data_IF_033573768172
#
_entry.id   IF_033573768172
#
_cell.length_a   1.000
_cell.length_b   1.000
_cell.length_c   1.000
_cell.angle_alpha   90.00
_cell.angle_beta   90.00
_cell.angle_gamma   90.00
#
_symmetry.space_group_name_H-M   'P 1'
#
loop_
_entity.id
_entity.type
_entity.pdbx_description
1 polymer ?
#
# COMPACT_ATOMS: atom_id res chain seq x y z
N UNK A 1 36.65 -38.33 42.27
CA UNK A 1 36.76 -37.38 41.56
C UNK A 1 35.65 -37.27 40.84
N UNK A 2 34.78 -38.36 40.29
CA UNK A 2 33.75 -38.74 39.09
C UNK A 2 32.44 -37.62 39.74
N UNK A 3 32.40 -38.16 40.75
CA UNK A 3 30.86 -37.82 41.71
C UNK A 3 31.17 -36.20 41.73
N UNK A 4 32.52 -35.85 42.25
CA UNK A 4 32.34 -34.15 41.73
C UNK A 4 31.96 -33.86 40.79
N UNK A 5 32.37 -34.27 39.67
CA UNK A 5 31.92 -33.59 38.30
C UNK A 5 30.22 -33.88 37.60
N UNK A 6 30.19 -34.83 38.59
CA UNK A 6 28.22 -34.88 38.57
C UNK A 6 27.53 -33.84 39.36
N UNK A 7 28.28 -33.29 40.26
CA UNK A 7 27.82 -32.08 41.55
C UNK A 7 27.48 -31.38 40.61
N UNK A 8 28.71 -31.12 39.68
CA UNK A 8 28.86 -29.63 39.11
C UNK A 8 28.05 -29.60 38.03
N UNK A 9 27.91 -30.74 37.21
CA UNK A 9 26.63 -30.55 35.80
C UNK A 9 25.33 -30.64 36.39
N UNK A 10 25.40 -31.22 37.51
CA UNK A 10 23.92 -31.35 37.90
C UNK A 10 23.40 -29.69 38.72
N UNK A 11 24.43 -29.04 39.53
CA UNK A 11 23.86 -27.43 39.31
C UNK A 11 23.72 -26.62 38.80
N UNK A 12 24.73 -27.18 37.41
CA UNK A 12 25.00 -26.90 36.45
C UNK A 12 23.50 -26.54 35.26
N UNK A 13 22.92 -27.38 35.29
CA UNK A 13 22.02 -27.97 34.61
C UNK A 13 20.38 -26.93 35.67
N UNK A 14 20.65 -27.22 36.52
CA UNK A 14 19.63 -26.32 37.77
C UNK A 14 19.63 -24.97 37.42
N UNK A 15 20.72 -24.21 36.98
CA UNK A 15 21.16 -23.16 36.99
C UNK A 15 21.06 -22.53 35.29
N UNK A 16 20.55 -23.24 34.73
CA UNK A 16 20.11 -23.11 32.98
C UNK A 16 18.66 -23.10 32.99
N UNK A 17 18.02 -24.18 33.68
CA UNK A 17 16.83 -24.51 33.53
C UNK A 17 16.01 -23.05 33.81
N UNK A 18 16.22 -22.47 35.34
CA UNK A 18 15.68 -20.98 35.62
C UNK A 18 16.15 -19.69 34.93
N UNK A 19 17.20 -19.53 33.79
CA UNK A 19 17.89 -18.85 33.08
C UNK A 19 16.98 -18.74 32.09
N UNK A 20 16.21 -20.16 31.54
CA UNK A 20 15.51 -20.02 29.90
C UNK A 20 14.14 -19.35 30.05
N UNK A 21 14.07 -18.99 31.44
CA UNK A 21 12.10 -18.18 31.62
C UNK A 21 12.86 -16.87 31.89
N UNK A 22 13.75 -16.50 32.61
CA UNK A 22 14.51 -15.21 33.09
C UNK A 22 14.67 -15.09 31.53
N UNK A 23 15.58 -15.17 30.49
CA UNK A 23 15.61 -14.69 29.39
C UNK A 23 14.46 -14.46 28.46
N UNK A 24 14.17 -14.87 28.24
CA UNK A 24 12.26 -14.61 27.96
C UNK A 24 11.80 -13.73 28.46
N UNK A 25 11.73 -13.15 29.48
CA UNK A 25 11.36 -11.89 31.00
C UNK A 25 12.28 -10.72 29.99
N UNK A 26 14.10 -10.69 29.95
CA UNK A 26 14.47 -10.10 29.66
C UNK A 26 14.39 -9.54 28.22
N UNK A 27 13.72 -10.52 27.72
CA UNK A 27 13.75 -10.28 25.86
C UNK A 27 12.37 -9.51 25.73
N UNK A 28 11.62 -9.98 26.59
CA UNK A 28 10.03 -9.30 26.23
C UNK A 28 10.20 -8.04 26.92
N UNK A 29 10.84 -7.47 28.36
CA UNK A 29 11.19 -6.45 29.02
C UNK A 29 12.03 -5.45 27.97
N UNK A 30 12.96 -5.97 27.16
CA UNK A 30 13.97 -5.15 26.11
C UNK A 30 13.32 -4.80 25.04
N UNK A 31 12.46 -5.75 24.60
CA UNK A 31 11.22 -5.20 23.34
C UNK A 31 10.41 -4.19 23.62
N UNK A 32 9.51 -4.37 24.72
CA UNK A 32 8.61 -3.34 25.27
C UNK A 32 9.13 -1.89 25.51
N UNK A 33 10.26 -1.92 26.08
CA UNK A 33 11.08 -1.11 26.73
C UNK A 33 11.65 -0.09 24.67
N UNK A 34 11.68 -0.58 23.92
CA UNK A 34 12.47 -0.22 23.09
C UNK A 34 11.08 0.26 21.93
N UNK A 35 9.40 -0.59 22.01
CA UNK A 35 8.28 -0.18 21.86
C UNK A 35 8.17 1.00 21.99
N UNK A 36 8.01 0.90 23.79
CA UNK A 36 8.23 2.50 24.59
C UNK A 36 8.65 3.63 24.05
N UNK A 37 9.70 3.46 23.82
CA UNK A 37 10.97 4.45 23.09
C UNK A 37 10.50 4.95 21.67
N UNK A 38 10.16 3.96 20.94
CA UNK A 38 10.00 4.29 19.81
C UNK A 38 8.43 4.86 19.41
N UNK A 39 8.04 4.52 20.38
CA UNK A 39 6.27 5.33 20.39
C UNK A 39 6.57 7.18 21.32
N UNK A 40 7.49 7.07 21.90
CA UNK A 40 7.17 8.29 22.49
C UNK A 40 8.40 9.43 21.53
N UNK A 41 9.36 8.51 20.81
CA UNK A 41 10.02 9.26 19.57
C UNK A 41 9.11 10.03 18.67
N UNK A 42 8.00 9.05 18.27
CA UNK A 42 6.97 9.34 17.20
C UNK A 42 5.97 10.25 17.76
N UNK A 43 5.67 10.21 19.06
CA UNK A 43 4.97 11.13 19.82
C UNK A 43 5.72 12.66 19.76
N UNK A 44 6.64 12.94 19.91
CA UNK A 44 7.66 14.08 20.01
C UNK A 44 7.97 14.49 18.73
N UNK A 45 8.11 13.41 18.02
CA UNK A 45 7.89 14.86 16.20
C UNK A 45 6.55 14.76 15.90
N UNK A 46 5.46 14.46 16.16
CA UNK A 46 3.96 14.70 16.11
C UNK A 46 4.14 15.99 16.61
N UNK A 47 4.48 16.40 17.39
CA UNK A 47 4.26 17.50 18.01
C UNK A 47 4.55 18.36 17.60
N UNK A 48 5.79 18.53 16.98
CA UNK A 48 6.84 19.06 16.21
C UNK A 48 6.16 19.60 14.98
N UNK A 49 5.50 18.82 14.48
CA UNK A 49 4.91 18.70 13.32
C UNK A 49 3.74 19.75 13.34
N UNK A 50 2.91 19.52 14.72
CA UNK A 50 1.44 20.89 14.77
C UNK A 50 2.03 21.72 15.37
N UNK A 51 3.42 21.94 16.34
CA UNK A 51 3.68 23.73 16.69
C UNK A 51 3.72 24.20 15.31
N UNK A 52 4.25 23.68 14.32
CA UNK A 52 4.23 24.50 12.98
C UNK A 52 3.11 24.77 12.35
N UNK A 53 2.71 24.05 12.50
CA UNK A 53 0.92 24.19 11.50
C UNK A 53 -0.34 25.27 11.91
N UNK A 54 0.14 26.13 13.16
CA UNK A 54 -0.66 26.82 13.86
C UNK A 54 -0.46 28.22 13.50
N UNK A 55 -0.19 28.73 12.20
CA UNK A 55 -0.44 29.88 11.83
C UNK A 55 -1.04 29.69 10.25
N UNK A 56 -2.49 29.64 10.27
CA UNK A 56 -3.05 30.22 9.04
C UNK A 56 -3.61 29.20 8.18
N UNK A 57 -5.10 29.83 8.16
CA UNK A 57 -6.00 29.23 6.68
C UNK A 57 -6.39 28.10 6.63
N UNK A 58 -7.82 28.17 6.90
CA UNK A 58 -8.76 27.10 6.96
C UNK A 58 -9.14 26.93 5.36
N UNK A 59 -8.96 26.11 4.62
CA UNK A 59 -9.38 25.60 3.24
C UNK A 59 -8.61 24.02 2.94
N UNK A 60 -9.73 22.87 3.16
CA UNK A 60 -9.80 21.84 2.30
C UNK A 60 -8.83 21.82 1.44
N UNK A 61 -7.92 20.55 1.96
CA UNK A 61 -7.23 19.55 0.92
C UNK A 61 -7.27 17.96 1.00
N UNK A 62 -8.26 17.55 0.06
CA UNK A 62 -7.77 16.19 -0.46
C UNK A 62 -6.41 15.52 -0.89
N UNK A 63 -5.54 16.09 -0.45
CA UNK A 63 -4.02 15.96 -0.94
C UNK A 63 -3.58 15.11 -0.32
N UNK A 64 -3.70 14.23 -0.63
CA UNK A 64 -2.32 13.31 -1.32
C UNK A 64 -2.50 12.63 -2.56
N UNK A 65 -1.93 14.26 -3.55
CA UNK A 65 -1.37 14.01 -4.93
C UNK A 65 -2.80 14.21 -6.15
N UNK A 66 -3.88 14.74 -5.98
CA UNK A 66 -4.38 15.85 -6.66
C UNK A 66 -4.99 17.30 -5.98
N UNK A 67 -4.43 18.39 -6.03
CA UNK A 67 -4.14 19.79 -6.67
C UNK A 67 -3.23 20.29 -6.42
N UNK A 68 -2.13 20.69 -7.39
CA UNK A 68 -2.36 21.74 -8.13
C UNK A 68 -2.66 21.82 -9.09
N UNK A 69 -2.78 23.24 -9.06
CA UNK A 69 -3.39 24.51 -10.52
C UNK A 69 -2.29 24.59 -11.28
N UNK A 70 -1.84 23.61 -11.37
CA UNK A 70 -0.55 23.47 -12.60
C UNK A 70 -0.03 21.75 -13.57
N UNK A 71 -1.20 22.05 -14.22
CA UNK A 71 -1.07 20.71 -15.48
C UNK A 71 -1.17 19.23 -14.46
N UNK A 72 -1.78 18.76 -14.04
CA UNK A 72 -2.49 17.48 -13.07
C UNK A 72 -2.47 16.18 -14.20
N UNK A 73 -0.96 16.15 -14.03
CA UNK A 73 -0.52 15.09 -14.77
C UNK A 73 0.16 13.82 -13.98
N UNK A 74 -1.20 12.37 -13.72
CA UNK A 74 -0.62 10.94 -13.25
C UNK A 74 0.76 10.81 -13.94
N UNK A 75 1.69 10.41 -13.08
CA UNK A 75 3.12 9.93 -13.25
C UNK A 75 2.41 8.43 -13.43
N UNK A 76 2.29 7.92 -14.59
CA UNK A 76 1.42 6.91 -14.93
C UNK A 76 2.91 5.71 -15.05
N UNK A 77 4.07 6.25 -15.35
CA UNK A 77 5.26 5.76 -16.07
C UNK A 77 5.51 5.25 -13.86
N UNK A 78 5.81 6.08 -13.15
CA UNK A 78 6.19 5.46 -11.85
C UNK A 78 5.11 4.44 -11.04
N UNK A 79 3.62 4.56 -11.62
CA UNK A 79 2.51 3.41 -11.13
C UNK A 79 2.92 2.06 -12.02
N UNK A 80 3.17 2.08 -12.76
CA UNK A 80 3.46 0.84 -13.74
C UNK A 80 4.75 -0.08 -13.39
N UNK A 81 5.65 1.03 -12.89
CA UNK A 81 6.78 0.37 -12.44
C UNK A 81 6.85 -0.30 -10.95
N UNK A 82 5.53 0.35 -10.29
CA UNK A 82 5.54 -0.13 -9.09
C UNK A 82 4.16 -1.33 -8.82
N UNK A 83 3.59 -2.29 -9.70
CA UNK A 83 2.89 -2.44 -10.54
C UNK A 83 3.37 -3.83 -11.57
N UNK A 84 4.01 -4.71 -10.67
CA UNK A 84 5.00 -6.32 -11.26
C UNK A 84 3.19 -6.85 -11.71
N UNK A 85 2.18 -6.98 -10.45
CA UNK A 85 0.95 -7.65 -10.78
C UNK A 85 0.31 -7.24 -12.09
N UNK A 86 0.19 -6.06 -12.92
CA UNK A 86 -0.57 -5.83 -13.55
C UNK A 86 -1.97 -5.30 -13.42
N UNK A 87 -1.74 -4.72 -11.99
CA UNK A 87 -3.41 -4.39 -11.48
C UNK A 87 -4.12 -3.62 -12.49
N UNK A 88 -3.07 -2.55 -12.25
CA UNK A 88 -3.52 -1.14 -12.65
C UNK A 88 -3.91 -1.27 -14.17
N UNK A 89 -3.33 -2.21 -15.20
CA UNK A 89 -3.52 -2.57 -16.47
C UNK A 89 -4.97 -3.04 -16.28
N UNK A 90 -4.84 -4.38 -15.80
CA UNK A 90 -6.46 -5.36 -15.27
C UNK A 90 -7.08 -4.20 -14.84
N UNK A 91 -7.21 -3.13 -14.10
CA UNK A 91 -8.33 -2.88 -13.47
C UNK A 91 -8.90 -1.78 -14.90
N UNK A 92 -7.74 -0.95 -15.30
CA UNK A 92 -8.40 -0.24 -16.69
C UNK A 92 -9.10 -1.07 -17.68
N UNK A 93 -8.53 -2.09 -18.01
CA UNK A 93 -9.47 -2.69 -18.91
C UNK A 93 -10.19 -3.40 -18.62
N UNK A 94 -10.86 -3.76 -16.89
CA UNK A 94 -12.11 -4.08 -16.33
C UNK A 94 -13.12 -2.97 -16.70
N UNK A 95 -12.75 -1.24 -16.49
CA UNK A 95 -13.53 -0.10 -16.45
C UNK A 95 -13.55 -0.17 -17.57
N UNK A 96 -13.00 -0.22 -19.07
CA UNK A 96 -13.08 0.14 -20.20
C UNK A 96 -14.35 -1.06 -20.86
N UNK A 97 -14.33 -2.23 -19.97
CA UNK A 97 -14.70 -3.57 -20.68
C UNK A 97 -16.39 -3.18 -19.98
N UNK A 98 -16.45 -2.31 -18.68
CA UNK A 98 -17.85 -1.96 -18.02
C UNK A 98 -18.45 -1.27 -18.78
N UNK A 99 -20.06 -0.73 -19.18
CA UNK A 99 -20.77 0.24 -19.61
C UNK A 99 -20.68 1.70 -18.65
N UNK A 100 -20.39 2.60 -19.13
CA UNK A 100 -20.84 3.88 -18.35
C UNK A 100 -22.10 3.94 -17.00
N UNK A 101 -22.79 3.32 -17.56
CA UNK A 101 -24.24 3.39 -16.65
C UNK A 101 -23.81 2.49 -14.90
N UNK A 102 -23.07 1.81 -15.14
CA UNK A 102 -22.71 0.72 -14.33
C UNK A 102 -21.41 1.14 -13.60
N UNK A 103 -20.81 2.08 -14.24
CA UNK A 103 -19.35 2.76 -13.57
C UNK A 103 -19.68 4.08 -12.11
N UNK A 104 -19.05 3.91 -11.44
CA UNK A 104 -19.13 4.92 -10.36
C UNK A 104 -18.31 6.65 -11.09
N UNK A 105 -18.65 7.02 -10.37
CA UNK A 105 -18.54 8.82 -10.61
C UNK A 105 -17.07 9.05 -10.72
N UNK A 106 -15.69 8.13 -9.94
CA UNK A 106 -14.66 7.99 -9.70
C UNK A 106 -13.93 6.94 -10.95
N UNK A 107 -14.95 5.77 -10.71
CA UNK A 107 -14.22 5.01 -11.75
C UNK A 107 -14.41 5.78 -13.60
N UNK A 108 -15.44 6.51 -14.14
CA UNK A 108 -15.27 7.19 -14.68
C UNK A 108 -14.62 8.39 -15.04
N UNK A 109 -14.03 8.86 -13.99
CA UNK A 109 -12.98 9.87 -14.16
C UNK A 109 -11.69 9.51 -14.37
N UNK A 110 -11.35 8.50 -13.67
CA UNK A 110 -10.12 7.19 -13.98
C UNK A 110 -9.96 6.76 -15.05
N UNK A 111 -10.91 6.32 -16.03
CA UNK A 111 -11.17 5.81 -16.88
C UNK A 111 -10.98 6.94 -18.03
N UNK A 112 -11.44 8.22 -17.88
CA UNK A 112 -11.60 9.37 -18.59
C UNK A 112 -9.26 9.94 -18.79
N UNK A 113 -9.07 9.65 -17.60
CA UNK A 113 -7.84 10.58 -17.02
C UNK A 113 -6.59 9.58 -18.11
N UNK A 114 -7.23 8.33 -17.95
CA UNK A 114 -6.31 7.10 -18.39
C UNK A 114 -6.24 7.25 -19.60
N UNK A 115 -7.85 7.39 -20.67
CA UNK A 115 -7.25 8.16 -21.70
C UNK A 115 -7.02 8.91 -22.25
N UNK A 116 -7.12 10.18 -22.15
CA UNK A 116 -6.49 11.54 -21.80
C UNK A 116 -4.60 11.03 -21.80
N UNK A 117 -4.45 10.40 -20.81
CA UNK A 117 -2.65 9.76 -20.38
C UNK A 117 -2.58 8.62 -21.83
N UNK A 118 -3.57 8.00 -22.11
CA UNK A 118 -2.45 6.89 -23.12
C UNK A 118 -2.31 7.47 -24.32
N UNK A 119 -3.11 8.86 -24.80
CA UNK A 119 -2.56 9.35 -25.77
C UNK A 119 -1.31 9.98 -26.24
N UNK A 120 -0.38 9.98 -25.05
CA UNK A 120 0.74 10.67 -24.92
C UNK A 120 1.46 9.15 -25.18
N UNK A 121 2.19 9.37 -26.57
CA UNK A 121 3.15 8.62 -26.49
C UNK A 121 4.53 7.47 -26.01
N UNK A 122 4.26 8.01 -24.43
CA UNK A 122 5.03 7.10 -23.97
C UNK A 122 5.28 5.93 -23.57
N UNK A 123 5.78 5.34 -23.04
CA UNK A 123 5.81 3.91 -22.43
C UNK A 123 4.50 3.09 -21.87
N UNK A 124 4.22 4.56 -21.14
CA UNK A 124 3.31 4.37 -20.32
C UNK A 124 2.06 4.52 -20.52
N UNK A 125 1.39 5.39 -21.44
CA UNK A 125 0.48 5.50 -22.61
C UNK A 125 0.03 4.48 -23.09
N UNK A 126 1.38 3.83 -24.13
CA UNK A 126 1.41 2.23 -24.78
C UNK A 126 1.16 1.37 -24.02
N UNK A 127 0.97 1.35 -22.81
CA UNK A 127 0.55 0.24 -22.01
C UNK A 127 -0.78 0.15 -21.44
N UNK A 128 -1.51 1.88 -20.72
CA UNK A 128 -2.57 2.26 -20.83
C UNK A 128 -3.76 1.82 -22.29
N UNK A 129 -2.78 2.49 -23.22
CA UNK A 129 -3.57 2.25 -24.49
C UNK A 129 -3.94 0.61 -24.67
N UNK A 130 -3.14 -0.33 -24.60
CA UNK A 130 -3.32 -1.69 -24.34
C UNK A 130 -4.35 -2.47 -23.85
N UNK A 131 -4.18 -1.65 -22.49
CA UNK A 131 -5.33 -1.93 -21.32
C UNK A 131 -6.69 -1.94 -21.93
N UNK A 132 -6.66 -0.30 -22.32
CA UNK A 132 -8.07 0.23 -22.78
C UNK A 132 -8.67 -0.61 -24.12
N UNK A 133 -7.79 -1.05 -25.21
CA UNK A 133 -8.30 -1.75 -26.23
C UNK A 133 -8.86 -2.99 -26.12
N UNK A 134 -7.99 -3.61 -24.92
CA UNK A 134 -8.45 -4.82 -24.45
C UNK A 134 -10.12 -5.12 -23.64
N UNK A 135 -9.94 -3.86 -23.05
CA UNK A 135 -11.57 -4.09 -22.68
C UNK A 135 -12.71 -3.54 -23.61
N UNK A 136 -12.32 -2.81 -24.31
CA UNK A 136 -13.25 -2.78 -25.18
C UNK A 136 -14.24 -3.60 -26.29
N UNK A 137 -12.85 -4.48 -26.73
CA UNK A 137 -13.43 -6.01 -27.58
C UNK A 137 -13.67 -6.72 -26.09
N UNK A 138 -13.64 -7.15 -25.23
CA UNK A 138 -14.19 -7.80 -24.50
C UNK A 138 -15.53 -7.77 -23.92
N UNK A 139 -16.01 -6.15 -23.57
CA UNK A 139 -16.63 -5.61 -22.95
C UNK A 139 -17.65 -6.61 -21.77
N UNK A 140 -16.41 -7.45 -21.26
CA UNK A 140 -16.71 -8.00 -19.94
C UNK A 140 -15.47 -8.00 -18.80
N UNK A 141 -15.85 -7.79 -17.68
CA UNK A 141 -14.68 -7.48 -17.15
C UNK A 141 -13.80 -8.65 -16.58
N UNK A 142 -14.73 -9.88 -16.19
CA UNK A 142 -14.20 -11.25 -16.03
C UNK A 142 -12.92 -11.76 -17.45
N UNK A 143 -13.08 -11.42 -18.53
CA UNK A 143 -12.32 -11.98 -19.78
C UNK A 143 -10.87 -10.63 -19.37
N UNK A 144 -10.88 -9.70 -18.87
CA UNK A 144 -9.88 -8.90 -18.37
C UNK A 144 -9.15 -9.48 -17.31
N UNK A 145 -9.71 -9.79 -16.26
CA UNK A 145 -9.20 -10.98 -15.62
C UNK A 145 -8.55 -12.16 -16.42
N UNK A 146 -8.78 -12.54 -17.37
CA UNK A 146 -7.89 -13.85 -17.91
C UNK A 146 -7.04 -13.35 -18.69
N UNK A 147 -6.82 -11.86 -19.18
CA UNK A 147 -5.79 -11.62 -19.68
C UNK A 147 -4.74 -11.29 -18.53
N UNK A 148 -5.49 -10.61 -17.82
CA UNK A 148 -3.98 -9.64 -16.68
C UNK A 148 -4.15 -10.61 -15.15
N UNK A 149 -3.69 -12.26 -15.45
CA UNK A 149 -3.78 -13.33 -14.92
C UNK A 149 -3.40 -13.42 -13.30
N UNK A 150 -2.15 -12.49 -13.27
CA UNK A 150 -1.62 -12.06 -11.84
C UNK A 150 -2.37 -11.40 -10.65
N UNK A 151 -3.56 -10.57 -11.52
CA UNK A 151 -3.89 -9.03 -10.64
C UNK A 151 -5.44 -10.51 -10.28
N UNK A 152 -5.00 -10.33 -8.58
CA UNK A 152 -6.11 -11.19 -8.60
C UNK A 152 -7.04 -10.26 -7.90
N UNK A 153 -7.50 -8.81 -8.26
CA UNK A 153 -8.51 -8.15 -7.89
C UNK A 153 -9.33 -7.79 -8.92
N UNK A 154 -10.37 -7.77 -8.42
CA UNK A 154 -11.48 -6.99 -9.40
C UNK A 154 -12.36 -5.25 -9.18
N UNK A 155 -12.69 -4.69 -10.28
CA UNK A 155 -12.41 -3.28 -10.00
C UNK A 155 -12.92 -2.82 -9.24
N UNK A 156 -13.94 -3.73 -8.75
CA UNK A 156 -15.04 -2.78 -7.44
C UNK A 156 -13.99 -2.98 -6.11
N UNK A 157 -13.31 -4.04 -5.98
CA UNK A 157 -12.40 -4.23 -5.30
C UNK A 157 -11.27 -3.24 -5.11
N UNK A 158 -10.55 -2.78 -6.08
CA UNK A 158 -9.54 -1.93 -6.84
C UNK A 158 -10.33 -0.40 -6.55
N UNK A 159 -11.12 -0.13 -6.61
CA UNK A 159 -12.06 1.28 -6.30
C UNK A 159 -12.22 1.12 -4.71
N UNK A 160 -12.27 0.22 -4.17
CA UNK A 160 -13.06 0.48 -3.05
C UNK A 160 -10.96 0.51 -2.18
N UNK A 161 -10.50 -0.56 -2.68
CA UNK A 161 -8.78 0.22 -1.91
C UNK A 161 -8.29 1.34 -2.47
N UNK A 162 -8.77 2.33 -3.30
CA UNK A 162 -8.37 3.62 -3.50
C UNK A 162 -9.05 4.35 -2.60
N UNK A 163 -10.11 4.31 -2.39
CA UNK A 163 -11.00 5.08 -1.55
C UNK A 163 -10.25 4.70 -0.41
N UNK A 164 -10.25 3.62 0.34
CA UNK A 164 -10.02 3.87 1.82
C UNK A 164 -8.46 4.69 2.04
N UNK A 165 -7.51 3.87 0.72
CA UNK A 165 -6.51 4.55 0.89
C UNK A 165 -5.79 6.07 0.69
N UNK A 166 -7.54 6.47 -0.21
CA UNK A 166 -7.28 7.77 -0.40
C UNK A 166 -8.13 8.65 0.07
N UNK A 167 -9.07 8.08 0.83
CA UNK A 167 -9.62 8.94 2.22
C UNK A 167 -8.89 8.50 3.42
N UNK A 168 -8.30 8.01 3.73
CA UNK A 168 -7.65 7.51 5.51
C UNK A 168 -6.28 8.72 5.82
N UNK A 169 -6.55 9.29 6.46
CA UNK A 169 -6.01 10.44 7.21
C UNK A 169 -5.22 11.18 6.83
#
# INVERSE_FOLDING_TARGET
>A
MRHWFTYLLITSIIGFTKAHHFIRLVILASLGLAGLWMLHTLAQDFNRIQSTESSGGDTRIFKRSVLEEGNQQINWENILLKDPASCARSFLCQLAATDHKHLSKDEQLMLELSRSSSRKGSWAGKQLQEALNHGDKVKQPNQCMKIYKYCPYTSQMMSTLLRMFGSGR
#
